data_IF_201716619883
#
_entry.id   IF_201716619883
#
_cell.length_a   1.000
_cell.length_b   1.000
_cell.length_c   1.000
_cell.angle_alpha   90.00
_cell.angle_beta   90.00
_cell.angle_gamma   90.00
#
_symmetry.space_group_name_H-M   'P 1'
#
loop_
_entity.id
_entity.type
_entity.pdbx_description
1 polymer ?
#
# COMPACT_ATOMS: atom_id res chain seq x y z
N UNK A 1 -16.08 9.48 -10.13
CA UNK A 1 -14.84 8.80 -10.79
C UNK A 1 -14.40 8.25 -9.34
N UNK A 2 -14.26 7.22 -8.99
CA UNK A 2 -13.20 6.18 -8.32
C UNK A 2 -11.92 6.60 -8.33
N UNK A 3 -11.08 7.01 -7.43
CA UNK A 3 -9.46 7.41 -7.22
C UNK A 3 -8.74 5.79 -6.34
N UNK A 4 -8.30 5.55 -6.61
CA UNK A 4 -6.73 4.60 -6.09
C UNK A 4 -6.05 4.93 -5.72
N UNK A 5 -5.12 5.04 -4.91
CA UNK A 5 -3.97 5.36 -4.67
C UNK A 5 -2.99 3.92 -3.89
N UNK A 6 -1.66 4.12 -4.91
CA UNK A 6 -0.77 3.08 -4.28
C UNK A 6 -0.15 4.01 -2.82
N UNK A 7 0.93 3.14 -2.33
CA UNK A 7 1.40 3.56 -0.66
C UNK A 7 2.43 5.22 -0.80
N UNK A 8 3.21 4.94 -2.01
CA UNK A 8 4.14 6.17 -2.24
C UNK A 8 3.49 7.29 -2.07
N UNK A 9 2.44 7.89 -2.82
CA UNK A 9 1.48 9.31 -2.87
C UNK A 9 1.65 9.14 -1.31
N UNK A 10 0.23 8.54 -1.08
CA UNK A 10 -0.05 8.41 0.88
C UNK A 10 1.45 8.80 1.74
N UNK A 11 2.58 7.78 1.55
CA UNK A 11 3.97 8.26 2.22
C UNK A 11 3.65 9.57 2.03
N UNK A 12 4.84 10.10 0.87
CA UNK A 12 5.22 11.45 0.89
C UNK A 12 4.04 12.60 1.27
N UNK A 13 3.19 12.96 0.82
CA UNK A 13 1.81 13.65 1.32
C UNK A 13 1.96 13.72 2.34
N UNK A 14 1.70 12.63 3.79
CA UNK A 14 1.93 12.66 4.46
C UNK A 14 2.90 13.24 5.32
N UNK A 15 4.21 13.16 4.77
CA UNK A 15 5.52 12.93 5.19
C UNK A 15 5.92 14.70 4.80
N UNK A 16 5.89 15.38 4.25
CA UNK A 16 6.07 17.00 3.86
C UNK A 16 4.31 17.63 4.48
N UNK A 17 3.54 17.03 4.86
CA UNK A 17 2.54 17.78 5.23
C UNK A 17 0.72 18.26 4.66
N UNK A 18 1.20 17.83 3.00
CA UNK A 18 0.47 17.98 1.98
C UNK A 18 -0.94 17.20 1.81
N UNK A 19 -1.32 16.44 3.06
CA UNK A 19 -2.27 15.00 2.69
C UNK A 19 -3.61 15.53 2.75
N UNK A 20 -3.68 16.35 2.74
CA UNK A 20 -5.15 16.96 2.82
C UNK A 20 -5.37 17.62 1.33
N UNK A 21 -4.37 17.67 0.15
CA UNK A 21 -3.99 17.67 -1.06
C UNK A 21 -5.52 16.21 -1.64
N UNK A 22 -5.61 15.26 -1.13
CA UNK A 22 -5.94 14.25 -1.82
C UNK A 22 -7.87 14.38 -1.60
N UNK A 23 -8.27 14.36 -0.75
CA UNK A 23 -9.32 14.87 -0.23
C UNK A 23 -10.21 15.99 -0.98
N UNK A 24 -9.20 17.30 -1.11
CA UNK A 24 -9.42 18.39 -1.89
C UNK A 24 -9.72 18.20 -3.03
N UNK A 25 -8.60 17.18 -3.49
CA UNK A 25 -8.67 17.13 -5.27
C UNK A 25 -10.21 15.94 -5.58
N UNK A 26 -9.72 14.93 -5.14
CA UNK A 26 -10.55 13.46 -5.45
C UNK A 26 -12.06 13.59 -4.21
N UNK A 27 -12.31 14.13 -3.68
CA UNK A 27 -13.22 13.91 -2.05
C UNK A 27 -13.29 12.84 -1.49
N UNK A 28 -12.78 11.38 -1.81
CA UNK A 28 -12.72 10.33 -1.56
C UNK A 28 -11.28 9.58 -1.98
N UNK A 29 -10.81 9.08 -1.41
CA UNK A 29 -9.49 7.99 -1.54
C UNK A 29 -9.81 6.23 -1.27
N UNK A 30 -9.78 5.65 -2.06
CA UNK A 30 -10.09 4.38 -2.39
C UNK A 30 -8.04 3.75 -1.95
N UNK A 31 -8.18 2.87 -1.09
CA UNK A 31 -7.07 1.90 -0.94
C UNK A 31 -7.56 0.57 -0.81
N UNK A 32 -6.21 -0.19 -1.70
CA UNK A 32 -6.69 -1.85 -0.88
C UNK A 32 -6.20 -2.12 0.36
N UNK A 33 -6.81 -3.61 0.62
CA UNK A 33 -6.00 -3.60 2.17
C UNK A 33 -4.62 -3.91 2.21
N UNK A 34 -3.78 -4.42 1.39
CA UNK A 34 -2.69 -4.58 0.72
C UNK A 34 -1.45 -3.27 1.21
N UNK A 35 -2.23 -1.92 0.60
CA UNK A 35 -2.02 -1.11 0.83
C UNK A 35 -1.55 -0.72 2.20
N UNK A 36 -2.34 -0.48 2.93
CA UNK A 36 -2.62 -0.36 4.15
C UNK A 36 -1.77 -1.37 4.97
N UNK A 37 -1.37 -2.44 4.87
CA UNK A 37 -0.59 -3.46 5.18
C UNK A 37 1.05 -2.50 4.81
N UNK A 38 1.26 -2.57 3.84
CA UNK A 38 2.68 -1.34 3.30
C UNK A 38 2.72 -0.09 4.01
N UNK A 39 1.73 0.38 4.05
CA UNK A 39 1.83 1.72 5.52
C UNK A 39 2.27 1.54 6.25
N UNK A 40 1.50 -0.10 7.16
CA UNK A 40 1.85 -0.66 8.41
C UNK A 40 3.27 -1.14 9.01
N UNK A 41 3.95 -1.46 7.58
CA UNK A 41 5.18 -2.22 7.45
C UNK A 41 6.29 -1.12 8.57
N UNK A 42 6.80 -2.64 9.60
CA UNK A 42 8.43 -2.16 10.21
C UNK A 42 8.66 -0.92 9.62
N UNK A 43 9.33 -0.85 8.14
CA UNK A 43 10.24 0.02 7.54
C UNK A 43 9.77 1.32 7.19
N UNK A 44 8.26 1.20 7.02
CA UNK A 44 7.72 2.69 7.50
C UNK A 44 7.72 4.04 8.59
N UNK A 45 8.21 4.75 8.32
CA UNK A 45 8.09 5.85 9.15
C UNK A 45 6.64 5.99 9.86
N UNK A 46 7.15 6.31 11.11
CA UNK A 46 6.35 6.62 12.60
C UNK A 46 5.59 7.43 12.69
N UNK A 47 5.66 8.11 11.71
CA UNK A 47 4.29 9.11 11.43
C UNK A 47 3.13 8.79 10.60
N UNK A 48 3.87 7.95 9.62
CA UNK A 48 2.84 6.83 8.60
C UNK A 48 1.95 5.75 9.08
N UNK A 49 3.01 5.06 9.99
CA UNK A 49 2.48 4.45 11.08
C UNK A 49 1.04 4.69 11.78
N UNK A 50 1.33 5.49 12.73
CA UNK A 50 0.57 6.38 13.69
C UNK A 50 -0.75 7.19 12.50
N UNK A 51 -0.80 7.78 11.76
CA UNK A 51 -1.45 8.27 10.64
C UNK A 51 -2.89 7.40 10.34
N UNK A 52 -2.05 5.99 9.83
CA UNK A 52 -3.20 4.98 9.03
C UNK A 52 -3.94 4.07 10.27
N UNK A 53 -3.17 3.63 11.47
CA UNK A 53 -3.90 3.09 12.13
C UNK A 53 -5.17 4.12 12.64
N UNK A 54 -5.38 5.49 12.37
CA UNK A 54 -6.57 6.31 12.83
C UNK A 54 -7.11 6.78 11.34
N UNK A 55 -7.05 6.07 10.32
CA UNK A 55 -7.18 6.53 8.79
C UNK A 55 -8.72 7.62 8.68
N UNK A 56 -8.20 8.78 8.16
CA UNK A 56 -9.76 9.65 8.37
C UNK A 56 -10.98 9.24 7.07
N UNK A 57 -12.17 9.37 7.71
CA UNK A 57 -13.19 9.18 6.97
C UNK A 57 -13.11 9.27 5.46
N UNK A 58 -11.87 10.28 4.56
CA UNK A 58 -12.12 10.35 3.18
C UNK A 58 -11.68 9.06 2.85
N UNK A 59 -10.59 8.35 3.58
CA UNK A 59 -9.94 7.52 3.26
C UNK A 59 -10.66 5.82 3.22
N UNK A 60 -10.74 5.42 2.29
CA UNK A 60 -11.48 4.28 2.14
C UNK A 60 -10.72 3.09 1.75
N UNK A 61 -10.51 2.23 2.67
CA UNK A 61 -10.11 0.79 2.79
C UNK A 61 -10.76 -0.35 2.70
N UNK A 62 -10.38 -0.78 1.12
CA UNK A 62 -11.00 -2.09 0.63
C UNK A 62 -10.72 -3.28 0.26
N UNK A 63 -11.00 -4.36 0.99
CA UNK A 63 -10.90 -6.01 0.52
C UNK A 63 -10.60 -6.18 -1.21
N UNK A 64 -9.50 -6.68 -1.67
CA UNK A 64 -9.75 -6.93 -2.73
C UNK A 64 -9.44 -8.56 -3.25
N UNK A 65 -10.56 -9.09 -3.42
CA UNK A 65 -10.06 -10.41 -4.13
C UNK A 65 -10.37 -10.04 -5.39
N UNK A 66 -8.04 -10.48 -5.42
CA UNK A 66 -8.16 -10.77 -6.57
C UNK A 66 -8.34 -12.38 -7.41
N UNK A 67 -9.67 -12.36 -8.79
CA UNK A 67 -9.38 -13.50 -9.19
C UNK A 67 -8.03 -14.41 -9.48
N UNK A 68 -7.79 -15.67 -9.21
CA UNK A 68 -6.70 -16.42 -9.67
C UNK A 68 -6.28 -16.15 -11.01
N UNK A 69 -5.50 -15.16 -11.46
CA UNK A 69 -5.37 -15.31 -12.93
C UNK A 69 -4.08 -15.89 -12.97
N UNK A 70 -3.78 -17.04 -13.88
CA UNK A 70 -2.85 -18.01 -13.72
C UNK A 70 -1.83 -17.44 -14.69
N UNK A 71 -1.56 -16.43 -15.20
CA UNK A 71 -0.18 -15.36 -15.52
C UNK A 71 -0.04 -14.27 -14.60
N UNK A 72 -0.58 -14.16 -13.50
CA UNK A 72 0.04 -13.51 -11.75
C UNK A 72 0.25 -14.64 -11.11
N UNK A 73 -0.07 -15.70 -11.47
CA UNK A 73 0.86 -16.56 -10.37
C UNK A 73 1.38 -16.80 -10.52
N UNK A 74 2.23 -17.07 -12.01
CA UNK A 74 4.04 -16.57 -12.53
C UNK A 74 4.70 -16.18 -12.02
N UNK A 75 4.14 -14.79 -12.09
CA UNK A 75 5.13 -13.70 -11.39
C UNK A 75 5.02 -13.83 -10.34
N UNK A 76 4.23 -13.87 -9.27
CA UNK A 76 4.23 -14.32 -7.81
C UNK A 76 5.02 -15.83 -7.74
N UNK A 77 5.37 -16.61 -8.24
CA UNK A 77 5.82 -17.71 -8.18
C UNK A 77 7.34 -17.30 -8.64
N UNK A 78 8.10 -16.48 -9.19
CA UNK A 78 8.90 -16.49 -9.69
C UNK A 78 9.76 -14.92 -8.72
N UNK A 79 8.83 -14.50 -8.34
CA UNK A 79 9.13 -13.51 -7.30
C UNK A 79 9.69 -14.35 -5.40
N UNK A 80 9.15 -15.14 -5.63
CA UNK A 80 9.02 -15.79 -4.27
C UNK A 80 10.13 -17.12 -4.46
N UNK A 81 10.85 -17.11 -5.67
CA UNK A 81 11.77 -18.11 -5.69
C UNK A 81 13.02 -17.36 -5.90
N UNK A 82 12.81 -16.12 -5.93
CA UNK A 82 14.39 -15.23 -5.89
C UNK A 82 14.22 -14.70 -4.80
N UNK A 83 13.25 -14.99 -4.21
CA UNK A 83 13.64 -14.34 -2.64
C UNK A 83 13.86 -15.59 -1.77
N UNK A 84 14.13 -16.67 -2.21
CA UNK A 84 14.56 -17.74 -1.21
C UNK A 84 15.79 -18.32 -1.86
N UNK A 85 16.23 -18.20 -2.97
CA UNK A 85 17.55 -17.95 -3.77
C UNK A 85 18.80 -16.54 -2.59
N UNK A 86 17.96 -15.52 -2.62
CA UNK A 86 18.76 -13.94 -2.17
C UNK A 86 18.99 -14.62 -0.04
N UNK A 87 17.85 -15.39 0.26
CA UNK A 87 17.93 -15.76 1.72
C UNK A 87 19.01 -16.60 1.89
N UNK A 88 19.10 -17.83 1.19
CA UNK A 88 20.24 -19.17 1.27
C UNK A 88 21.33 -18.91 1.02
N UNK A 89 21.85 -17.67 0.08
CA UNK A 89 22.79 -17.18 -0.43
C UNK A 89 23.82 -15.99 0.90
N UNK A 90 23.22 -16.15 2.05
CA UNK A 90 23.62 -15.24 2.93
C UNK A 90 23.85 -16.14 3.86
N UNK A 91 24.10 -17.64 3.98
CA UNK A 91 24.24 -18.62 5.14
C UNK A 91 25.32 -19.26 4.53
#
# INVERSE_FOLDING_TARGET
>A
MIVVSDTSPICYLLLIGQIQLLPQLYGQVLIPRIVQQELLDERSPIAVKNWIKTPPKWLIIKEVTVPVDKDLDIIRTYAQKLNRVRANAIR
#
